data_IF_089769196160
#
_entry.id   IF_089769196160
#
_cell.length_a   1.000
_cell.length_b   1.000
_cell.length_c   1.000
_cell.angle_alpha   90.00
_cell.angle_beta   90.00
_cell.angle_gamma   90.00
#
_symmetry.space_group_name_H-M   'P 1'
#
loop_
_entity.id
_entity.type
_entity.pdbx_description
1 polymer ?
#
# COMPACT_ATOMS: atom_id res chain seq x y z
N UNK A 1 6.13 17.00 -7.98
CA UNK A 1 5.82 16.78 -6.53
C UNK A 1 5.16 15.40 -6.43
N UNK A 2 5.43 14.80 -7.22
CA UNK A 2 4.92 13.30 -7.19
C UNK A 2 5.87 12.08 -7.11
N UNK A 3 7.08 12.02 -6.79
CA UNK A 3 7.84 11.36 -6.86
C UNK A 3 8.94 11.60 -5.50
N UNK A 4 8.34 12.73 -4.90
CA UNK A 4 9.83 12.92 -3.79
C UNK A 4 10.02 11.83 -3.37
N UNK A 5 9.04 10.52 -2.80
CA UNK A 5 9.88 9.62 -1.83
C UNK A 5 10.16 8.77 -2.50
N UNK A 6 9.74 8.66 -3.94
CA UNK A 6 10.74 7.45 -4.26
C UNK A 6 11.97 6.86 -4.77
N UNK A 7 12.30 6.27 -4.13
CA UNK A 7 14.34 5.79 -4.46
C UNK A 7 14.86 6.27 -6.21
N UNK A 8 13.83 5.47 -6.70
CA UNK A 8 14.20 5.41 -8.25
C UNK A 8 13.63 7.17 -9.13
N UNK A 9 13.58 8.23 -7.80
CA UNK A 9 12.99 9.31 -8.68
C UNK A 9 13.68 9.89 -9.53
N UNK A 10 15.27 9.89 -9.64
CA UNK A 10 15.87 10.53 -10.55
C UNK A 10 16.00 9.81 -11.87
N UNK A 11 16.00 8.37 -11.59
CA UNK A 11 16.17 7.49 -12.42
C UNK A 11 15.51 7.63 -13.85
N UNK A 12 15.21 8.12 -14.84
CA UNK A 12 14.78 8.06 -16.75
C UNK A 12 14.51 7.10 -16.92
N UNK A 13 15.11 5.87 -16.55
CA UNK A 13 15.09 4.46 -17.05
C UNK A 13 13.33 3.63 -16.63
N UNK A 14 13.41 4.55 -14.93
CA UNK A 14 12.19 3.81 -14.56
C UNK A 14 11.51 5.21 -14.99
N UNK A 15 11.36 6.25 -14.80
CA UNK A 15 10.73 7.22 -14.98
C UNK A 15 10.85 8.05 -16.28
N UNK A 16 11.13 7.99 -17.10
CA UNK A 16 11.21 8.36 -18.53
C UNK A 16 9.82 9.46 -18.69
N UNK A 17 10.16 10.85 -19.43
CA UNK A 17 9.01 11.48 -19.76
C UNK A 17 8.00 11.02 -20.19
N UNK A 18 7.52 9.92 -20.81
CA UNK A 18 6.59 9.31 -21.64
C UNK A 18 5.87 8.60 -20.10
N UNK A 19 6.53 7.87 -19.37
CA UNK A 19 5.87 7.35 -17.86
C UNK A 19 5.29 8.26 -17.23
N UNK A 20 5.90 9.45 -17.16
CA UNK A 20 5.83 10.61 -16.27
C UNK A 20 4.14 11.02 -16.84
N UNK A 21 4.15 10.93 -18.23
CA UNK A 21 3.06 11.55 -18.48
C UNK A 21 1.76 11.33 -18.05
N UNK A 22 1.84 9.65 -18.36
CA UNK A 22 0.56 8.78 -18.02
C UNK A 22 0.48 9.08 -16.72
N UNK A 23 1.55 8.60 -15.54
CA UNK A 23 0.91 8.69 -14.32
C UNK A 23 0.79 10.11 -13.60
N UNK A 24 1.08 11.07 -14.17
CA UNK A 24 0.34 12.59 -14.35
C UNK A 24 -0.94 12.61 -14.55
N UNK A 25 -1.36 12.25 -15.60
CA UNK A 25 -2.75 11.93 -16.32
C UNK A 25 -3.52 10.92 -14.95
N UNK A 26 -3.12 10.13 -14.87
CA UNK A 26 -3.90 9.60 -13.55
C UNK A 26 -4.06 9.98 -12.02
N UNK A 27 -2.80 10.63 -11.87
CA UNK A 27 -2.67 11.50 -10.46
C UNK A 27 -3.58 12.65 -10.62
N UNK A 28 -3.72 13.45 -12.15
CA UNK A 28 -5.02 14.37 -12.15
C UNK A 28 -6.76 13.90 -12.17
N UNK A 29 -6.84 12.76 -12.74
CA UNK A 29 -8.20 12.33 -12.00
C UNK A 29 -8.53 11.44 -10.83
N UNK A 30 -7.46 11.53 -10.28
CA UNK A 30 -7.48 10.87 -8.72
C UNK A 30 -7.46 12.39 -7.97
N UNK A 31 -6.86 13.54 -8.02
CA UNK A 31 -6.71 14.66 -7.52
C UNK A 31 -8.61 15.21 -7.61
N UNK A 32 -9.24 14.91 -8.86
CA UNK A 32 -10.07 15.28 -9.12
C UNK A 32 -11.47 14.94 -8.16
N UNK A 33 -11.11 13.38 -7.78
CA UNK A 33 -11.58 12.52 -6.70
C UNK A 33 -11.22 12.74 -5.35
N UNK A 34 -10.41 13.46 -5.11
CA UNK A 34 -10.41 14.31 -3.59
C UNK A 34 -9.01 13.20 -3.31
N UNK A 35 -8.25 12.78 -3.91
CA UNK A 35 -7.46 11.93 -3.57
C UNK A 35 -5.94 12.35 -3.50
N UNK A 36 -4.85 11.78 -2.49
CA UNK A 36 -3.62 12.34 -2.68
C UNK A 36 -3.37 11.22 -3.44
N UNK A 37 -2.02 11.40 -4.67
CA UNK A 37 -1.40 10.83 -5.08
C UNK A 37 0.14 10.86 -4.99
N UNK A 38 1.08 9.83 -5.08
CA UNK A 38 2.35 9.61 -5.80
C UNK A 38 3.16 8.69 -5.79
N UNK A 39 4.16 8.70 -6.36
CA UNK A 39 4.55 7.50 -7.05
C UNK A 39 5.67 6.87 -6.97
N UNK A 40 5.84 5.64 -6.73
CA UNK A 40 6.87 4.58 -6.44
C UNK A 40 7.03 3.46 -7.57
N UNK A 41 8.43 2.67 -7.49
CA UNK A 41 8.42 1.86 -8.64
C UNK A 41 8.43 0.71 -7.62
N UNK A 42 8.26 -0.33 -7.92
CA UNK A 42 7.84 -2.14 -7.57
C UNK A 42 8.85 -3.22 -7.83
N UNK A 43 9.32 -4.15 -7.18
CA UNK A 43 10.11 -5.41 -7.87
C UNK A 43 11.32 -5.10 -8.50
N UNK A 44 12.00 -6.11 -8.71
CA UNK A 44 13.28 -6.10 -9.45
C UNK A 44 13.43 -5.13 -10.55
N UNK A 45 12.35 -5.26 -11.31
CA UNK A 45 11.68 -4.57 -12.81
C UNK A 45 11.67 -3.17 -12.74
N UNK A 46 11.36 -2.63 -11.46
CA UNK A 46 11.57 -1.26 -11.21
C UNK A 46 10.07 -0.78 -11.87
N UNK A 47 8.89 -1.69 -11.84
CA UNK A 47 7.97 -1.10 -12.42
C UNK A 47 7.31 0.32 -11.84
N UNK A 48 7.04 1.14 -12.80
CA UNK A 48 6.37 2.39 -12.22
C UNK A 48 4.79 2.51 -11.80
N UNK A 49 4.86 2.67 -10.60
CA UNK A 49 3.47 2.74 -10.27
C UNK A 49 3.08 3.46 -9.37
N UNK A 50 1.46 4.20 -9.31
CA UNK A 50 0.70 5.20 -8.73
C UNK A 50 0.12 4.66 -7.15
N UNK A 51 0.34 5.53 -6.48
CA UNK A 51 -0.09 4.89 -5.05
C UNK A 51 -1.15 6.10 -4.81
N UNK A 52 -2.14 5.66 -4.07
CA UNK A 52 -2.96 6.95 -3.68
C UNK A 52 -3.99 6.30 -2.37
N UNK A 53 -4.05 7.54 -1.82
CA UNK A 53 -4.93 7.71 -0.63
C UNK A 53 -5.98 8.83 -0.37
N UNK A 54 -7.24 8.56 0.41
CA UNK A 54 -8.21 9.72 0.83
C UNK A 54 -7.42 10.48 1.93
N UNK A 55 -7.38 11.34 1.58
CA UNK A 55 -6.57 12.80 2.79
C UNK A 55 -7.47 12.51 4.17
N UNK A 56 -8.70 12.32 3.81
CA UNK A 56 -8.87 12.27 5.37
C UNK A 56 -8.69 10.94 5.99
N UNK A 57 -8.58 9.96 5.84
CA UNK A 57 -8.04 9.06 5.79
C UNK A 57 -6.81 9.04 7.02
N UNK A 58 -5.83 9.51 5.68
CA UNK A 58 -5.01 10.06 6.52
C UNK A 58 -4.47 10.73 7.68
N UNK A 59 -5.36 11.53 7.33
CA UNK A 59 -5.88 12.68 8.84
C UNK A 59 -5.48 11.92 9.78
N UNK A 60 -6.96 10.69 9.59
CA UNK A 60 -7.42 9.91 11.23
C UNK A 60 -6.13 9.01 11.32
N UNK A 61 -5.39 8.60 10.60
CA UNK A 61 -4.18 7.83 10.56
C UNK A 61 -2.90 9.05 11.33
N UNK A 62 -2.79 10.29 10.83
CA UNK A 62 -2.29 11.28 11.44
C UNK A 62 -2.10 11.45 13.15
N UNK A 63 -3.67 11.60 13.57
CA UNK A 63 -4.36 11.60 14.86
C UNK A 63 -3.71 10.50 15.76
N UNK A 64 -4.07 8.85 15.14
CA UNK A 64 -3.14 7.95 15.76
C UNK A 64 -1.75 8.06 15.95
N UNK A 65 -1.55 7.91 14.65
CA UNK A 65 0.01 7.67 14.73
C UNK A 65 1.51 8.80 15.68
N UNK A 66 0.89 10.43 15.58
CA UNK A 66 1.59 11.58 15.97
C UNK A 66 2.19 11.77 14.81
N UNK A 67 2.94 10.89 13.58
CA UNK A 67 3.34 11.49 12.71
C UNK A 67 2.44 12.37 11.42
N UNK A 68 2.96 13.32 11.18
CA UNK A 68 2.06 14.74 10.65
C UNK A 68 1.45 14.99 9.67
N UNK A 69 1.57 13.67 8.53
CA UNK A 69 1.54 14.25 7.38
C UNK A 69 0.82 12.58 6.33
N UNK A 70 -0.02 12.76 5.57
CA UNK A 70 -0.84 11.89 5.17
C UNK A 70 0.19 11.44 3.86
N UNK A 71 1.10 12.30 3.29
CA UNK A 71 2.40 12.13 2.68
C UNK A 71 4.03 10.65 3.20
N UNK A 72 3.38 11.02 4.46
CA UNK A 72 4.79 10.13 4.94
C UNK A 72 4.50 8.96 5.34
N UNK A 73 3.11 8.71 5.48
CA UNK A 73 2.31 6.61 5.87
C UNK A 73 2.43 6.34 4.20
N UNK A 74 2.11 7.48 3.41
CA UNK A 74 2.12 6.69 2.03
C UNK A 74 3.68 6.68 1.79
N UNK A 75 4.54 7.23 1.94
CA UNK A 75 6.21 7.26 2.15
C UNK A 75 6.30 5.92 2.33
N UNK A 76 5.90 5.37 3.26
CA UNK A 76 6.44 4.26 4.20
C UNK A 76 6.19 3.02 3.75
N UNK A 77 4.57 3.24 3.10
CA UNK A 77 4.31 2.05 2.05
C UNK A 77 5.39 1.87 0.71
N UNK A 78 5.55 2.97 0.49
CA UNK A 78 6.14 2.94 -0.82
C UNK A 78 7.47 2.74 -0.59
N UNK A 79 8.78 3.03 0.52
CA UNK A 79 9.29 2.70 1.12
C UNK A 79 9.53 0.99 1.11
N UNK A 80 8.45 0.63 1.59
CA UNK A 80 8.30 -0.83 1.95
C UNK A 80 8.00 -1.66 0.85
N UNK A 81 7.60 -1.38 0.27
CA UNK A 81 7.52 -2.38 -1.84
C UNK A 81 8.52 -2.08 -2.40
N UNK A 82 9.53 -0.74 -2.46
CA UNK A 82 10.29 -0.39 -3.20
C UNK A 82 11.79 -1.44 -2.41
N UNK A 83 11.65 -1.42 -1.31
CA UNK A 83 12.99 -2.60 -0.60
C UNK A 83 12.66 -3.79 -0.63
N UNK A 84 12.01 -4.57 -0.87
CA UNK A 84 11.58 -5.70 -0.80
C UNK A 84 10.98 -5.92 -2.14
N UNK A 85 11.78 -6.96 -2.85
CA UNK A 85 11.11 -7.49 -4.25
C UNK A 85 9.91 -8.33 -3.80
N UNK A 86 9.90 -9.07 -2.80
CA UNK A 86 8.63 -10.52 -2.15
C UNK A 86 7.76 -9.03 -2.12
N UNK A 87 7.88 -8.50 -1.81
CA UNK A 87 6.72 -7.43 -1.55
C UNK A 87 6.01 -6.54 -2.40
N UNK A 88 6.94 -6.39 -3.27
CA UNK A 88 6.66 -5.49 -4.65
C UNK A 88 6.13 -6.35 -5.81
N UNK A 89 6.60 -7.96 -6.03
CA UNK A 89 6.04 -8.07 -7.04
C UNK A 89 4.48 -9.01 -6.23
N UNK A 90 4.41 -9.10 -4.80
CA UNK A 90 3.22 -9.87 -4.55
C UNK A 90 1.55 -8.53 -4.77
N UNK A 91 2.21 -6.88 -4.81
CA UNK A 91 1.68 -6.16 -4.64
C UNK A 91 1.12 -5.84 -6.88
N UNK A 92 2.12 -6.31 -7.25
CA UNK A 92 2.40 -6.69 -8.85
C UNK A 92 0.88 -7.83 -9.23
N UNK A 93 1.37 -8.87 -8.34
CA UNK A 93 0.56 -10.08 -8.83
C UNK A 93 -0.92 -9.83 -8.65
N UNK A 94 -0.95 -9.08 -7.21
CA UNK A 94 -2.62 -8.63 -6.65
C UNK A 94 -3.33 -7.71 -7.47
N UNK A 95 -2.60 -6.92 -8.45
CA UNK A 95 -2.79 -5.68 -9.53
C UNK A 95 -3.45 -6.61 -11.40
N UNK A 96 -2.45 -7.60 -11.50
CA UNK A 96 -2.37 -8.24 -12.66
C UNK A 96 -3.58 -9.77 -12.26
N UNK A 97 -3.71 -10.08 -11.38
CA UNK A 97 -4.85 -10.98 -10.95
C UNK A 97 -6.13 -10.29 -10.91
N UNK A 98 -6.41 -9.05 -10.28
CA UNK A 98 -7.35 -8.25 -10.59
C UNK A 98 -8.17 -8.08 -11.89
N UNK A 99 -7.10 -7.69 -12.63
CA UNK A 99 -7.16 -6.97 -14.13
C UNK A 99 -7.57 -8.97 -15.18
N UNK A 100 -7.34 -9.86 -14.75
CA UNK A 100 -7.28 -11.16 -15.58
C UNK A 100 -8.48 -11.37 -15.02
N UNK A 101 -9.19 -11.55 -13.81
CA UNK A 101 -10.31 -12.30 -13.26
C UNK A 101 -11.22 -11.31 -13.42
N UNK A 102 -11.27 -10.11 -14.76
CA UNK A 102 -11.86 -8.66 -14.24
C UNK A 102 -12.91 -8.27 -13.16
N UNK A 103 -12.14 -8.13 -11.69
CA UNK A 103 -11.96 -8.10 -10.56
C UNK A 103 -11.73 -6.31 -10.81
N UNK A 104 -12.34 -5.07 -10.02
CA UNK A 104 -12.25 -4.16 -10.31
C UNK A 104 -10.74 -3.91 -9.63
N UNK A 105 -10.68 -4.73 -8.73
CA UNK A 105 -9.02 -4.33 -7.48
C UNK A 105 -9.22 -5.81 -6.63
N UNK A 106 -7.89 -6.46 -6.13
CA UNK A 106 -8.37 -7.05 -5.04
C UNK A 106 -7.37 -6.60 -4.10
N UNK A 107 -7.31 -6.85 -3.24
CA UNK A 107 -7.10 -6.84 -1.27
C UNK A 107 -5.81 -6.99 -1.24
N UNK A 108 -4.95 -6.79 -0.90
CA UNK A 108 -3.53 -7.17 -0.18
C UNK A 108 -3.31 -6.40 1.55
N UNK A 109 -3.03 -7.57 2.89
CA UNK A 109 -2.76 -6.39 3.80
C UNK A 109 -1.54 -6.77 4.08
N UNK A 110 -0.65 -5.55 4.45
CA UNK A 110 0.75 -5.36 5.03
C UNK A 110 0.70 -5.03 6.62
N UNK A 111 1.37 -5.54 7.09
CA UNK A 111 2.33 -5.00 8.23
C UNK A 111 3.83 -4.81 8.16
N UNK A 112 4.04 -3.58 8.47
CA UNK A 112 5.33 -2.84 8.84
C UNK A 112 5.70 -3.00 10.19
N UNK A 113 6.51 -4.25 10.15
CA UNK A 113 6.84 -4.08 11.44
C UNK A 113 7.40 -2.98 12.82
N UNK A 114 8.54 -2.40 11.58
CA UNK A 114 9.49 -1.48 11.96
C UNK A 114 8.50 -0.36 12.55
N UNK A 115 7.59 -0.01 11.84
CA UNK A 115 6.75 1.25 12.23
C UNK A 115 5.19 0.96 13.18
N UNK A 116 5.20 0.05 13.49
CA UNK A 116 3.85 -1.12 14.04
C UNK A 116 2.77 -0.06 12.49
N UNK A 117 2.77 -0.52 11.40
CA UNK A 117 1.92 0.41 10.54
C UNK A 117 0.96 -0.77 9.92
N UNK A 118 -0.04 -1.02 10.37
CA UNK A 118 -0.75 -1.98 9.12
C UNK A 118 -1.26 -1.04 8.15
N UNK A 119 -1.73 -1.47 6.86
CA UNK A 119 -2.28 -1.29 6.31
C UNK A 119 -3.44 -2.16 4.78
N UNK A 120 -4.22 -1.35 4.18
CA UNK A 120 -5.13 -2.16 3.58
C UNK A 120 -4.92 -2.01 1.90
N UNK A 121 -4.05 -2.62 1.64
CA UNK A 121 -3.62 -2.10 -0.25
C UNK A 121 -4.74 -2.83 -0.96
N UNK A 122 -5.56 -1.39 -1.87
CA UNK A 122 -6.50 -2.28 -3.21
C UNK A 122 -5.66 -1.82 -4.00
N UNK A 123 -5.09 -3.09 -4.79
CA UNK A 123 -4.95 -3.06 -6.17
C UNK A 123 -5.15 -3.14 -6.98
N UNK A 124 -5.60 -1.79 -7.75
CA UNK A 124 -6.02 -1.80 -9.27
C UNK A 124 -5.09 -2.46 -10.43
N UNK A 125 -5.33 -2.17 -11.41
CA UNK A 125 -4.58 -2.37 -12.32
C UNK A 125 -3.87 -1.40 -12.86
N UNK A 126 -4.35 0.02 -12.58
CA UNK A 126 -3.58 1.26 -12.78
C UNK A 126 -3.33 1.97 -11.57
N UNK A 127 -3.30 0.84 -10.49
CA UNK A 127 -2.91 1.78 -9.35
C UNK A 127 -3.07 1.11 -8.07
N UNK A 128 -2.45 1.38 -6.27
CA UNK A 128 -2.16 0.99 -5.04
C UNK A 128 -3.15 1.85 -4.57
N UNK A 129 -4.39 1.53 -3.94
CA UNK A 129 -5.04 2.40 -3.20
C UNK A 129 -5.12 1.66 -1.81
N UNK A 130 -4.28 2.75 -0.94
CA UNK A 130 -4.23 2.91 0.36
C UNK A 130 -5.66 3.16 1.11
N UNK A 131 -6.51 2.02 1.34
CA UNK A 131 -8.07 1.98 1.69
C UNK A 131 -7.95 2.45 3.50
N UNK A 132 -6.76 2.07 4.40
CA UNK A 132 -7.17 2.03 5.94
C UNK A 132 -5.75 1.61 6.30
N UNK A 133 -5.13 2.50 7.70
CA UNK A 133 -4.26 2.48 8.20
C UNK A 133 -4.76 2.33 9.84
N UNK A 134 -4.02 1.61 10.19
CA UNK A 134 -3.95 0.77 11.88
C UNK A 134 -2.27 0.49 12.05
N UNK A 135 -2.26 1.57 13.71
CA UNK A 135 -0.70 0.95 14.37
C UNK A 135 -1.24 0.90 15.84
N UNK A 136 -0.10 0.37 16.52
CA UNK A 136 -0.71 -0.07 18.08
C UNK A 136 -1.44 -1.54 18.30
N UNK A 137 -1.46 -2.04 17.71
CA UNK A 137 -2.48 -3.42 17.82
C UNK A 137 -1.81 -4.60 18.38
N UNK A 138 -1.77 -5.24 19.20
CA UNK A 138 -1.43 -6.53 19.42
C UNK A 138 -1.70 -7.45 17.94
N UNK A 139 -3.35 -7.43 17.56
CA UNK A 139 -3.77 -8.49 16.53
C UNK A 139 -4.30 -7.59 15.61
N UNK A 140 -3.69 -7.42 14.07
CA UNK A 140 -4.99 -7.11 12.85
C UNK A 140 -5.73 -8.10 12.16
N UNK A 141 -7.15 -7.57 12.42
CA UNK A 141 -7.76 -8.40 12.32
C UNK A 141 -8.35 -8.59 10.72
N UNK A 142 -8.43 -9.32 9.40
CA UNK A 142 -7.86 -9.26 8.70
C UNK A 142 -9.37 -10.19 7.76
N UNK A 143 -9.44 -9.40 6.87
CA UNK A 143 -10.97 -10.28 6.88
C UNK A 143 -10.68 -10.88 5.11
N UNK A 144 -11.45 -12.17 5.07
CA UNK A 144 -11.19 -13.45 4.26
C UNK A 144 -11.27 -12.98 2.87
N UNK A 145 -11.65 -12.06 2.05
CA UNK A 145 -11.56 -11.41 1.04
C UNK A 145 -10.19 -11.04 0.61
N UNK A 146 -9.29 -11.25 1.61
CA UNK A 146 -7.94 -10.43 1.22
C UNK A 146 -7.31 -12.08 0.72
N UNK A 147 -6.59 -11.58 -0.21
CA UNK A 147 -5.39 -12.64 -0.93
C UNK A 147 -4.39 -12.95 -0.63
N UNK A 148 -3.67 -11.56 -0.31
CA UNK A 148 -2.46 -12.07 0.01
C UNK A 148 -2.22 -10.96 1.35
N UNK A 149 -1.06 -11.50 2.49
CA UNK A 149 -1.01 -11.10 3.45
C UNK A 149 0.81 -11.08 3.68
N UNK A 150 0.92 -9.66 4.28
CA UNK A 150 2.58 -10.09 4.18
C UNK A 150 3.27 -9.29 5.48
N UNK A 151 3.63 -9.84 6.11
CA UNK A 151 4.63 -9.03 7.41
C UNK A 151 6.23 -8.67 6.87
N UNK A 152 6.06 -7.50 6.79
CA UNK A 152 7.70 -6.94 6.94
C UNK A 152 7.97 -7.02 7.94
N UNK A 153 9.15 -7.56 8.53
CA UNK A 153 9.93 -7.93 9.47
C UNK A 153 11.22 -8.36 9.04
N UNK A 154 12.04 -6.75 10.06
CA UNK A 154 13.69 -6.78 9.59
C UNK A 154 14.11 -7.13 8.06
N UNK A 155 13.60 -6.51 7.01
CA UNK A 155 13.22 -6.83 5.94
C UNK A 155 13.27 -8.61 5.06
N UNK A 156 12.64 -9.28 5.95
CA UNK A 156 12.07 -10.00 5.42
C UNK A 156 10.59 -10.23 5.24
N UNK A 157 9.57 -11.00 4.47
CA UNK A 157 8.36 -10.85 3.53
C UNK A 157 7.74 -12.18 4.56
N UNK A 158 6.88 -12.65 5.50
CA UNK A 158 6.11 -13.94 5.87
C UNK A 158 4.20 -13.48 5.27
N UNK A 159 3.99 -14.79 5.15
CA UNK A 159 3.19 -14.60 4.35
C UNK A 159 2.10 -15.26 5.38
N UNK A 160 0.70 -14.98 5.07
CA UNK A 160 -0.30 -16.01 5.68
C UNK A 160 -0.71 -15.28 7.10
N UNK A 161 -1.86 -16.34 7.86
CA UNK A 161 -2.10 -16.02 9.61
C UNK A 161 -1.15 -16.27 10.29
N UNK A 162 -0.46 -17.28 9.83
CA UNK A 162 0.30 -18.26 11.01
C UNK A 162 1.81 -17.83 11.13
N UNK A 163 2.41 -17.10 10.06
CA UNK A 163 3.72 -16.75 10.67
C UNK A 163 4.46 -15.78 11.47
N UNK A 164 3.40 -14.87 11.64
CA UNK A 164 3.27 -13.49 12.34
C UNK A 164 2.79 -13.44 13.73
N UNK A 165 1.69 -14.61 13.79
CA UNK A 165 0.90 -14.26 14.84
C UNK A 165 -0.03 -12.93 14.77
N UNK A 166 0.73 -11.76 14.25
CA UNK A 166 -0.21 -10.50 14.34
C UNK A 166 -1.60 -10.65 13.28
N UNK A 167 -1.97 -11.55 12.60
CA UNK A 167 -3.06 -11.45 11.72
C UNK A 167 -4.17 -12.54 11.95
N UNK A 168 -4.97 -11.92 12.27
CA UNK A 168 -6.13 -13.44 12.56
C UNK A 168 -7.26 -13.22 11.65
N UNK A 169 -8.00 -14.16 11.14
CA UNK A 169 -9.26 -13.94 10.50
C UNK A 169 -10.31 -12.97 11.54
N UNK A 170 -11.06 -12.40 10.00
CA UNK A 170 -12.35 -12.09 10.83
C UNK A 170 -13.29 -11.70 10.09
N UNK A 171 -14.59 -12.57 10.62
CA UNK A 171 -15.93 -12.49 9.70
C UNK A 171 -16.47 -10.86 9.63
N UNK A 172 -15.75 -9.94 10.60
CA UNK A 172 -16.09 -8.65 10.25
C UNK A 172 -15.84 -8.10 9.06
N UNK A 173 -16.69 -7.17 8.14
CA UNK A 173 -16.21 -6.45 6.94
C UNK A 173 -15.29 -4.97 8.03
N UNK A 174 -15.35 -4.55 8.85
CA UNK A 174 -15.20 -3.92 9.62
C UNK A 174 -14.26 -3.88 10.83
N UNK A 175 -13.51 -3.49 11.22
CA UNK A 175 -12.53 -3.28 12.41
C UNK A 175 -13.66 -2.95 13.38
N UNK A 176 -13.96 -3.55 13.92
CA UNK A 176 -14.96 -3.17 15.37
C UNK A 176 -13.31 -3.29 16.85
N UNK A 177 -13.11 -2.00 17.27
CA UNK A 177 -12.63 -2.29 18.79
C UNK A 177 -12.83 -3.37 19.31
N UNK A 178 -12.76 -4.55 19.05
CA UNK A 178 -12.70 -5.57 20.92
C UNK A 178 -11.86 -4.57 21.45
N UNK A 179 -12.74 -3.88 22.63
CA UNK A 179 -11.87 -3.35 23.85
C UNK A 179 -11.80 -5.44 24.91
N UNK A 180 -10.23 -5.79 24.38
CA UNK A 180 -9.99 -6.97 25.65
C UNK A 180 -8.76 -5.72 26.39
#
# INVERSE_FOLDING_TARGET
MYQKYSMYRNDETVFSPYVLKKLCAEAKANADAGMLTLFGAMSEDAVPVAFTADVHLMRRAKERLGTSYAEIVMADVIRAAEHSETLGQAILDAMDDAGDNGKKFNILAIWIEEQDLFAYLFCYESRVHITTVLSFKRVYFVNPYVVFFRVLKCGKTLSGYGESGRFAPSAMRKFKNAMV
#
